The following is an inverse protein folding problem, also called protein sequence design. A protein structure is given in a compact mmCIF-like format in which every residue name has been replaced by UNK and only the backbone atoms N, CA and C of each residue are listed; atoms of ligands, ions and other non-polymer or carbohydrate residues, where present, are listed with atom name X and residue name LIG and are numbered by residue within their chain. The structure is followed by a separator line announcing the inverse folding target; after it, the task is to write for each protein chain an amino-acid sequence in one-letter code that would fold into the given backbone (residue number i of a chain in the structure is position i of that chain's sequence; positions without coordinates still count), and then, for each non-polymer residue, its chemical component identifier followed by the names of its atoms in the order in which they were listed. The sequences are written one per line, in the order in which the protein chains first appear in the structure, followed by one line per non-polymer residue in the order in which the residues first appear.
data_IF_079683083534
#
_entry.id   IF_079683083534
#
_cell.length_a   1.000
_cell.length_b   1.000
_cell.length_c   1.000
_cell.angle_alpha   90.00
_cell.angle_beta   90.00
_cell.angle_gamma   90.00
#
_symmetry.space_group_name_H-M   'P 1'
#
loop_
_entity.id
_entity.type
_entity.pdbx_description
1 polymer ?
#
# COMPACT_ATOMS: atom_id res chain seq x y z
N UNK A 1 -105.11 53.70 20.10
CA UNK A 1 -103.92 53.78 19.33
C UNK A 1 -103.00 53.65 19.60
N UNK A 2 -102.31 53.37 20.51
CA UNK A 2 -100.81 54.29 21.10
C UNK A 2 -99.77 52.99 21.38
N UNK A 3 -99.97 51.95 21.35
CA UNK A 3 -99.09 50.72 21.61
C UNK A 3 -98.29 50.30 20.32
N UNK A 4 -97.96 50.69 18.89
CA UNK A 4 -97.43 50.20 18.27
C UNK A 4 -96.49 50.84 17.59
N UNK A 5 -95.99 52.26 17.80
CA UNK A 5 -95.00 53.16 17.36
C UNK A 5 -93.77 53.28 18.40
N UNK A 6 -93.53 52.47 19.68
CA UNK A 6 -93.02 52.46 20.79
C UNK A 6 -91.91 51.51 20.20
N UNK A 7 -92.29 50.41 20.03
CA UNK A 7 -91.39 49.26 19.41
C UNK A 7 -90.64 49.26 18.39
N UNK A 8 -91.06 49.91 16.99
CA UNK A 8 -90.40 50.02 15.81
C UNK A 8 -88.90 50.71 16.46
N UNK A 9 -88.75 52.01 17.34
CA UNK A 9 -87.81 52.55 17.37
C UNK A 9 -86.81 51.73 18.22
N UNK A 10 -86.98 50.99 19.08
CA UNK A 10 -86.32 50.13 19.96
C UNK A 10 -85.81 49.28 19.37
N UNK A 11 -85.93 48.43 18.36
CA UNK A 11 -85.79 47.56 17.20
C UNK A 11 -84.76 48.54 16.50
N UNK A 12 -84.83 49.98 15.60
CA UNK A 12 -83.84 49.96 14.78
C UNK A 12 -82.69 50.41 15.62
N UNK A 13 -82.74 50.90 17.05
CA UNK A 13 -81.63 51.08 17.78
C UNK A 13 -81.08 50.27 18.10
N UNK A 14 -81.37 48.93 18.44
CA UNK A 14 -80.90 47.78 18.75
C UNK A 14 -80.28 47.48 17.65
N UNK A 15 -80.72 47.81 16.13
CA UNK A 15 -80.03 46.92 14.98
C UNK A 15 -78.72 47.39 14.65
N UNK A 16 -78.99 49.38 14.93
CA UNK A 16 -77.70 49.73 14.81
C UNK A 16 -76.31 50.13 15.82
N UNK A 17 -76.85 49.38 16.96
CA UNK A 17 -75.63 49.46 18.32
C UNK A 17 -75.41 47.80 17.81
N UNK A 18 -76.51 47.12 17.14
CA UNK A 18 -75.76 45.26 16.93
C UNK A 18 -74.59 45.45 15.64
N UNK A 19 -74.61 46.36 14.59
CA UNK A 19 -74.07 47.00 13.38
C UNK A 19 -72.56 47.69 13.91
N UNK A 20 -72.81 48.60 14.97
CA UNK A 20 -71.53 49.28 15.58
C UNK A 20 -70.62 48.10 16.42
N UNK A 21 -71.61 46.99 16.71
CA UNK A 21 -70.80 46.29 17.83
C UNK A 21 -69.96 45.33 16.46
N UNK A 22 -70.40 44.68 15.34
CA UNK A 22 -69.91 43.70 14.36
C UNK A 22 -68.68 44.65 13.78
N UNK A 23 -69.15 45.89 13.57
CA UNK A 23 -68.06 46.97 12.80
C UNK A 23 -66.99 47.40 14.06
N UNK A 24 -67.11 47.57 15.08
CA UNK A 24 -66.07 47.49 16.22
C UNK A 24 -65.12 46.33 16.17
N UNK A 25 -65.90 45.21 16.50
CA UNK A 25 -65.45 43.69 16.02
C UNK A 25 -64.51 43.55 15.06
N UNK A 26 -64.84 43.88 13.81
CA UNK A 26 -64.19 43.82 12.97
C UNK A 26 -62.49 44.65 12.66
N UNK A 27 -62.99 46.18 13.17
CA UNK A 27 -61.92 46.91 13.19
C UNK A 27 -61.17 46.14 14.27
N UNK A 28 -61.57 45.47 15.62
CA UNK A 28 -60.70 45.00 16.79
C UNK A 28 -59.72 43.68 16.27
N UNK A 29 -60.13 42.60 14.71
CA UNK A 29 -59.89 42.02 14.40
C UNK A 29 -58.92 41.82 13.59
N UNK A 30 -58.83 43.09 12.31
CA UNK A 30 -57.90 43.83 11.90
C UNK A 30 -56.64 44.33 12.58
N UNK A 31 -56.88 44.88 13.92
CA UNK A 31 -55.92 45.56 13.93
C UNK A 31 -54.84 44.15 15.01
N UNK A 32 -55.83 43.01 15.55
CA UNK A 32 -54.86 41.90 15.91
C UNK A 32 -54.00 41.51 15.01
N UNK A 33 -54.93 41.06 13.99
CA UNK A 33 -53.98 40.71 12.28
C UNK A 33 -52.63 41.17 11.91
N UNK A 34 -52.87 42.47 11.64
CA UNK A 34 -51.84 43.69 12.13
C UNK A 34 -50.71 43.43 12.78
N UNK A 35 -51.12 42.77 14.46
CA UNK A 35 -50.18 43.03 15.16
C UNK A 35 -49.66 41.64 15.41
N UNK A 36 -50.12 40.75 14.92
CA UNK A 36 -49.25 39.62 14.92
C UNK A 36 -48.63 39.12 13.41
N UNK A 37 -49.26 39.83 12.19
CA UNK A 37 -48.45 39.57 11.24
C UNK A 37 -47.17 40.61 11.72
N UNK A 38 -46.93 41.68 11.89
CA UNK A 38 -45.61 42.48 12.54
C UNK A 38 -45.14 41.64 13.04
N UNK A 39 -45.23 41.19 14.31
CA UNK A 39 -44.78 40.01 15.40
C UNK A 39 -44.33 38.97 14.52
N UNK A 40 -44.96 38.52 13.59
CA UNK A 40 -44.34 37.40 13.22
C UNK A 40 -43.20 37.83 12.04
N UNK A 41 -43.04 38.75 11.63
CA UNK A 41 -42.15 39.35 10.55
C UNK A 41 -40.89 39.64 11.48
N UNK A 42 -40.99 40.18 12.70
CA UNK A 42 -39.81 40.44 13.46
C UNK A 42 -39.53 38.86 14.21
N UNK A 43 -39.86 37.97 14.37
CA UNK A 43 -39.71 36.87 14.34
C UNK A 43 -38.72 35.85 13.47
N UNK A 44 -39.54 36.60 12.50
CA UNK A 44 -38.82 35.57 10.73
C UNK A 44 -37.50 36.90 10.57
N UNK A 45 -37.55 37.99 10.52
CA UNK A 45 -36.06 38.87 10.69
C UNK A 45 -35.23 38.33 11.68
N UNK A 46 -35.45 38.29 12.93
CA UNK A 46 -34.42 37.90 14.07
C UNK A 46 -34.46 35.87 13.77
N UNK A 47 -35.22 35.20 13.05
CA UNK A 47 -34.82 34.03 13.27
C UNK A 47 -33.59 34.14 11.64
N UNK A 48 -33.75 34.23 11.09
CA UNK A 48 -32.81 35.00 9.63
C UNK A 48 -31.68 35.13 10.13
N UNK A 49 -31.67 36.36 10.75
CA UNK A 49 -30.62 37.25 11.31
C UNK A 49 -29.63 36.59 12.26
N UNK A 50 -30.32 35.56 13.25
CA UNK A 50 -29.46 34.97 14.52
C UNK A 50 -28.95 33.67 13.18
N UNK A 51 -29.62 33.05 12.36
CA UNK A 51 -29.25 31.87 11.26
C UNK A 51 -27.95 32.48 10.74
N UNK A 52 -27.89 33.72 9.95
CA UNK A 52 -26.73 34.05 9.26
C UNK A 52 -25.16 34.28 9.94
N UNK A 53 -26.21 34.69 11.45
CA UNK A 53 -24.69 34.67 12.66
C UNK A 53 -24.20 33.37 13.28
N UNK A 54 -24.71 32.39 13.30
CA UNK A 54 -24.47 31.59 13.33
C UNK A 54 -24.07 30.31 12.37
N UNK A 55 -24.51 31.05 10.92
CA UNK A 55 -23.19 30.41 9.79
C UNK A 55 -21.72 30.90 9.45
N UNK A 56 -22.06 32.51 10.35
CA UNK A 56 -20.59 33.12 10.31
C UNK A 56 -19.69 32.46 11.69
N UNK A 57 -20.59 32.20 12.61
CA UNK A 57 -19.57 31.84 13.67
C UNK A 57 -19.17 30.54 13.63
N UNK A 58 -20.22 29.52 12.34
CA UNK A 58 -20.29 28.28 12.04
C UNK A 58 -18.97 27.87 11.30
N UNK A 59 -18.75 28.97 10.35
CA UNK A 59 -17.57 28.46 9.37
C UNK A 59 -16.27 28.94 10.28
N UNK A 60 -16.17 29.65 10.89
CA UNK A 60 -14.74 30.24 12.03
C UNK A 60 -14.27 29.01 13.01
N UNK A 61 -15.71 28.40 13.85
CA UNK A 61 -15.46 26.90 14.79
C UNK A 61 -14.89 26.22 13.97
N UNK A 62 -15.46 25.65 12.58
CA UNK A 62 -14.91 25.28 11.40
C UNK A 62 -13.64 25.13 11.10
N UNK A 63 -13.12 26.19 10.87
CA UNK A 63 -12.08 26.74 10.39
C UNK A 63 -10.83 25.99 11.35
N UNK A 64 -10.92 26.93 12.92
CA UNK A 64 -10.79 26.23 14.10
C UNK A 64 -10.06 25.30 14.16
N UNK A 65 -11.35 24.35 13.85
CA UNK A 65 -11.16 22.69 14.29
C UNK A 65 -10.54 22.50 13.06
N UNK A 66 -10.64 22.58 11.74
CA UNK A 66 -9.60 22.20 10.82
C UNK A 66 -8.23 22.30 10.97
N UNK A 67 -7.79 24.04 11.09
CA UNK A 67 -6.43 24.11 12.15
C UNK A 67 -5.96 23.52 12.94
N UNK A 68 -6.64 23.52 14.08
CA UNK A 68 -6.18 22.44 15.28
C UNK A 68 -6.30 20.87 14.60
N UNK A 69 -6.77 20.21 14.07
CA UNK A 69 -6.44 18.84 13.21
C UNK A 69 -5.20 19.14 12.17
N UNK A 70 -5.14 20.10 11.29
CA UNK A 70 -4.01 19.70 10.68
C UNK A 70 -2.53 19.92 11.69
N UNK A 71 -2.63 20.69 12.68
CA UNK A 71 -1.54 20.71 13.24
C UNK A 71 -1.36 19.53 14.41
N UNK A 72 -2.63 18.83 15.13
CA UNK A 72 -2.87 17.58 15.46
C UNK A 72 -2.32 16.44 14.73
N UNK A 73 -2.44 16.58 13.14
CA UNK A 73 -1.75 15.44 12.30
C UNK A 73 -0.26 15.97 12.39
N UNK A 74 0.11 17.14 12.30
CA UNK A 74 1.32 17.23 11.93
C UNK A 74 2.44 16.82 13.24
N UNK A 75 1.62 17.17 14.92
CA UNK A 75 2.42 16.55 15.48
C UNK A 75 2.28 15.18 15.84
N UNK A 76 1.46 14.65 15.67
CA UNK A 76 1.21 13.00 15.72
C UNK A 76 2.10 12.80 14.29
N UNK A 77 2.39 13.31 13.46
CA UNK A 77 3.06 12.68 12.22
C UNK A 77 4.47 12.76 12.85
N UNK A 78 4.98 13.95 13.46
CA UNK A 78 6.52 14.29 13.88
C UNK A 78 6.77 13.64 15.13
N UNK A 79 6.06 12.99 16.07
CA UNK A 79 5.66 12.08 16.83
C UNK A 79 5.80 10.40 16.53
N UNK A 80 4.64 10.41 15.53
CA UNK A 80 4.91 8.98 14.89
C UNK A 80 6.13 8.25 14.11
N UNK A 81 6.58 9.61 13.42
CA UNK A 81 8.19 9.57 12.42
C UNK A 81 9.37 8.99 13.34
N UNK A 82 9.26 10.22 14.55
CA UNK A 82 10.47 9.58 15.53
C UNK A 82 10.58 8.41 16.39
N UNK A 83 9.41 8.07 16.42
CA UNK A 83 8.92 6.54 17.50
C UNK A 83 9.36 5.69 16.10
N UNK A 84 8.62 5.76 15.08
CA UNK A 84 8.59 4.44 13.62
C UNK A 84 10.03 4.48 13.71
N UNK A 85 10.92 5.73 13.71
CA UNK A 85 12.33 5.52 13.05
C UNK A 85 12.78 4.85 14.26
N UNK A 86 12.88 5.16 15.43
CA UNK A 86 13.16 4.02 16.72
C UNK A 86 13.29 2.73 16.45
N UNK A 87 11.66 2.51 16.42
CA UNK A 87 11.44 1.21 16.24
C UNK A 87 11.83 0.44 14.68
N UNK A 88 11.58 1.05 14.00
CA UNK A 88 12.38 0.71 12.74
C UNK A 88 13.83 0.40 13.17
N UNK A 89 14.48 1.12 13.34
CA UNK A 89 16.15 0.90 13.99
C UNK A 89 16.40 -0.19 14.88
N UNK A 90 15.55 -0.59 15.49
CA UNK A 90 15.85 -1.63 16.48
C UNK A 90 15.05 -2.88 15.63
N UNK A 91 14.22 -2.70 15.01
CA UNK A 91 13.55 -3.87 13.87
C UNK A 91 15.32 -4.41 13.38
N UNK A 92 15.22 -3.27 12.36
CA UNK A 92 16.43 -3.48 11.60
C UNK A 92 17.24 -4.18 12.02
N UNK A 93 18.20 -3.86 13.52
CA UNK A 93 19.21 -4.27 14.11
C UNK A 93 18.70 -5.87 14.69
N UNK A 94 17.68 -5.96 15.24
CA UNK A 94 17.08 -7.43 15.38
C UNK A 94 16.88 -8.39 14.24
N UNK A 95 16.81 -7.95 12.91
CA UNK A 95 16.65 -8.40 11.97
C UNK A 95 17.85 -9.09 11.81
N UNK A 96 18.95 -8.60 11.69
CA UNK A 96 20.26 -8.13 11.07
C UNK A 96 20.76 -9.56 12.21
N UNK A 97 20.58 -9.40 13.38
CA UNK A 97 20.94 -10.59 14.24
C UNK A 97 20.48 -11.94 13.99
N UNK A 98 19.22 -11.51 13.60
CA UNK A 98 18.31 -12.98 13.53
C UNK A 98 18.89 -13.56 12.05
N UNK A 99 19.16 -13.06 11.06
CA UNK A 99 19.53 -13.23 9.75
C UNK A 99 21.20 -13.72 9.93
N UNK A 100 22.01 -12.99 10.49
CA UNK A 100 23.15 -13.16 10.17
C UNK A 100 23.06 -15.00 11.29
N UNK A 101 22.28 -15.09 12.61
CA UNK A 101 22.20 -16.20 12.83
C UNK A 101 21.62 -17.42 12.10
N UNK A 102 20.62 -16.88 11.69
CA UNK A 102 19.89 -17.73 10.53
C UNK A 102 20.78 -18.09 9.31
N UNK A 103 21.75 -17.62 8.97
CA UNK A 103 22.62 -18.42 7.79
C UNK A 103 23.73 -18.86 8.64
N UNK A 104 24.24 -18.55 9.79
CA UNK A 104 25.17 -19.81 10.61
C UNK A 104 24.15 -21.04 10.61
N UNK A 105 23.08 -21.42 10.54
CA UNK A 105 22.04 -22.49 11.07
C UNK A 105 21.84 -22.97 10.17
N UNK A 106 21.21 -22.00 8.27
CA UNK A 106 21.52 -22.88 6.97
C UNK A 106 22.19 -23.30 6.47
N UNK A 107 23.75 -23.09 6.78
CA UNK A 107 25.03 -23.67 6.09
C UNK A 107 25.08 -24.66 6.67
N UNK A 108 24.63 -24.86 8.47
CA UNK A 108 24.66 -26.38 8.62
C UNK A 108 23.33 -27.11 8.04
N UNK A 109 22.11 -26.63 7.65
CA UNK A 109 21.33 -27.21 7.01
C UNK A 109 21.42 -27.76 5.74
N UNK A 110 22.23 -26.89 5.02
CA UNK A 110 22.79 -27.25 3.76
C UNK A 110 23.90 -28.67 3.89
N UNK A 111 24.35 -28.21 4.52
CA UNK A 111 25.90 -29.89 5.11
C UNK A 111 24.64 -30.94 5.81
N UNK A 112 23.39 -30.61 6.20
CA UNK A 112 22.97 -31.92 6.91
C UNK A 112 22.11 -32.00 5.21
N UNK A 113 21.00 -31.17 4.76
CA UNK A 113 21.04 -31.95 3.41
C UNK A 113 21.53 -32.24 2.41
N UNK A 114 22.65 -31.86 2.28
CA UNK A 114 23.61 -32.59 1.32
C UNK A 114 24.17 -34.41 1.89
N UNK A 115 24.36 -34.21 2.69
CA UNK A 115 24.62 -35.31 3.87
C UNK A 115 23.15 -36.36 3.40
N UNK A 116 22.19 -35.86 4.02
CA UNK A 116 20.94 -36.81 3.24
C UNK A 116 20.89 -37.04 2.04
N UNK A 117 21.09 -36.25 1.06
CA UNK A 117 20.85 -36.16 -0.41
C UNK A 117 21.94 -36.98 -1.19
N UNK A 118 23.20 -37.24 -0.14
CA UNK A 118 24.10 -37.89 -0.85
C UNK A 118 23.77 -39.28 -0.01
N UNK A 119 23.50 -39.39 1.09
CA UNK A 119 22.89 -40.89 1.00
C UNK A 119 21.65 -41.28 0.94
N UNK A 120 20.80 -40.54 0.40
CA UNK A 120 19.30 -41.18 -0.74
C UNK A 120 19.85 -41.78 -2.13
N UNK A 121 20.99 -41.10 -2.34
CA UNK A 121 21.57 -41.09 -3.57
C UNK A 121 22.51 -42.79 -3.63
N UNK A 122 23.17 -42.72 -2.62
CA UNK A 122 23.44 -44.11 -2.55
C UNK A 122 23.25 -44.79 -2.34
N UNK A 123 22.14 -44.49 -1.28
CA UNK A 123 20.86 -46.04 -1.71
C UNK A 123 20.48 -46.00 -2.80
N UNK A 124 19.80 -45.48 -3.27
CA UNK A 124 19.55 -45.41 -5.06
C UNK A 124 20.85 -46.37 -5.80
N UNK A 125 21.88 -46.37 -5.16
CA UNK A 125 22.80 -47.19 -6.20
C UNK A 125 23.72 -46.16 -7.53
N UNK A 126 23.31 -44.84 -7.26
CA UNK A 126 23.99 -43.66 -7.46
C UNK A 126 25.98 -43.80 -7.23
N UNK A 127 26.84 -43.84 -7.94
CA UNK A 127 27.69 -43.72 -7.49
C UNK A 127 28.17 -42.14 -7.36
N UNK A 128 28.76 -41.66 -6.35
CA UNK A 128 29.37 -40.44 -6.47
C UNK A 128 30.78 -40.54 -7.22
N UNK A 129 30.91 -38.89 -6.75
CA UNK A 129 32.21 -38.70 -7.33
C UNK A 129 33.26 -38.80 -7.46
N UNK A 130 33.53 -39.34 -5.84
CA UNK A 130 35.05 -39.90 -5.57
C UNK A 130 35.11 -41.37 -5.68
N UNK A 131 34.06 -42.31 -5.81
CA UNK A 131 33.96 -43.49 -6.82
C UNK A 131 34.39 -43.49 -8.23
N UNK A 132 33.79 -42.42 -9.13
CA UNK A 132 34.02 -42.32 -9.86
C UNK A 132 35.44 -42.35 -10.54
N UNK A 133 36.18 -41.24 -9.09
CA UNK A 133 37.81 -41.01 -9.59
C UNK A 133 38.43 -41.59 -9.17
N UNK A 134 38.25 -42.54 -8.03
CA UNK A 134 38.99 -43.79 -8.01
C UNK A 134 38.88 -44.86 -8.66
N UNK A 135 38.09 -45.05 -9.65
CA UNK A 135 37.98 -46.10 -10.38
C UNK A 135 38.77 -45.18 -11.55
N UNK A 136 39.03 -44.12 -11.99
CA UNK A 136 39.27 -43.83 -13.58
C UNK A 136 40.62 -43.88 -12.67
N UNK A 137 41.31 -43.82 -11.91
CA UNK A 137 42.86 -44.00 -11.50
C UNK A 137 42.99 -45.64 -11.82
N UNK A 138 41.95 -46.76 -10.67
CA UNK A 138 42.21 -47.68 -11.00
C UNK A 138 42.47 -48.15 -12.96
N UNK A 139 41.41 -47.85 -13.62
CA UNK A 139 41.13 -47.84 -14.99
C UNK A 139 42.51 -47.33 -15.66
N UNK A 140 42.97 -46.45 -15.37
CA UNK A 140 44.37 -45.70 -15.44
C UNK A 140 45.43 -46.86 -15.37
N UNK A 141 45.96 -47.20 -14.24
CA UNK A 141 46.69 -47.93 -13.70
C UNK A 141 46.84 -49.30 -13.91
N UNK A 142 45.43 -49.73 -14.24
CA UNK A 142 45.43 -51.44 -15.18
C UNK A 142 45.82 -50.98 -16.85
N UNK A 143 45.30 -49.86 -17.30
CA UNK A 143 45.81 -49.28 -18.39
C UNK A 143 46.99 -49.63 -19.21
N UNK A 144 48.06 -48.62 -17.95
CA UNK A 144 49.51 -48.71 -18.15
C UNK A 144 50.44 -50.20 -17.74
N UNK A 145 49.41 -51.11 -17.16
CA UNK A 145 49.90 -52.45 -16.59
C UNK A 145 49.80 -53.32 -18.08
N UNK A 146 48.28 -53.46 -18.90
CA UNK A 146 48.19 -53.92 -19.76
C UNK A 146 48.98 -53.40 -20.40
N UNK A 147 49.44 -52.25 -21.13
CA UNK A 147 50.71 -51.74 -21.71
C UNK A 147 52.23 -52.16 -21.66
N UNK A 148 52.32 -52.23 -20.29
CA UNK A 148 53.68 -53.44 -20.36
C UNK A 148 53.28 -54.78 -20.49
N UNK A 149 52.12 -55.54 -20.47
CA UNK A 149 52.28 -56.47 -20.11
C UNK A 149 51.77 -57.39 -21.68
N UNK A 150 51.48 -56.41 -22.46
CA UNK A 150 51.30 -56.68 -24.03
C UNK A 150 52.43 -56.29 -24.95
N UNK A 151 53.23 -57.06 -25.02
CA UNK A 151 54.10 -56.79 -26.25
C UNK A 151 53.50 -57.37 -27.76
N UNK A 152 52.81 -56.07 -28.16
CA UNK A 152 53.47 -55.86 -29.93
C UNK A 152 52.66 -56.61 -30.55
N UNK A 153 51.53 -56.14 -31.17
CA UNK A 153 51.63 -56.78 -32.91
C UNK A 153 52.48 -55.45 -33.31
N UNK A 154 53.27 -56.36 -34.22
CA UNK A 154 54.37 -55.52 -34.81
C UNK A 154 53.97 -54.77 -36.56
N UNK A 155 54.27 -53.57 -36.63
CA UNK A 155 55.09 -53.63 -38.25
C UNK A 155 56.09 -52.57 -37.74
N UNK A 156 56.97 -53.16 -39.09
CA UNK A 156 58.35 -53.14 -38.71
C UNK A 156 58.22 -51.57 -39.33
N UNK A 157 59.35 -50.29 -39.04
CA UNK A 157 59.88 -49.34 -39.65
C UNK A 157 61.42 -49.16 -38.63
N UNK A 158 62.35 -49.15 -39.31
CA UNK A 158 64.01 -48.85 -39.28
C UNK A 158 64.41 -47.84 -38.61
N UNK A 159 65.47 -48.18 -38.16
CA UNK A 159 66.41 -47.33 -37.32
C UNK A 159 66.63 -45.79 -38.53
N UNK A 160 67.04 -44.94 -37.83
CA UNK A 160 67.21 -43.52 -38.50
C UNK A 160 68.20 -43.48 -39.54
N UNK A 161 67.79 -43.38 -40.93
CA UNK A 161 69.07 -43.33 -41.77
C UNK A 161 69.25 -41.92 -42.03
N UNK A 162 70.33 -41.39 -41.73
CA UNK A 162 70.91 -39.81 -42.34
C UNK A 162 70.05 -39.03 -43.22
N UNK A 163 70.16 -37.81 -43.36
CA UNK A 163 69.68 -36.59 -44.50
C UNK A 163 70.21 -36.89 -45.65
N UNK A 164 69.71 -36.41 -46.89
CA UNK A 164 70.49 -35.11 -46.96
C UNK A 164 68.74 -34.19 -47.79
N UNK A 165 69.47 -32.63 -47.37
CA UNK A 165 68.63 -31.25 -47.68
C UNK A 165 68.44 -31.61 -48.92
N UNK A 166 66.76 -30.85 -49.39
CA UNK A 166 66.76 -29.84 -50.02
C UNK A 166 65.28 -29.16 -50.35
N UNK A 167 66.01 -27.43 -49.93
CA UNK A 167 65.17 -26.70 -50.69
C UNK A 167 63.16 -26.80 -51.05
N UNK A 168 63.05 -25.52 -50.15
CA UNK A 168 61.89 -24.52 -50.46
C UNK A 168 61.25 -24.54 -51.32
N UNK A 169 59.62 -24.33 -51.05
CA UNK A 169 58.97 -22.73 -51.54
C UNK A 169 57.73 -22.18 -50.75
N UNK A 170 57.95 -21.12 -50.14
CA UNK A 170 56.66 -19.89 -50.31
C UNK A 170 55.44 -19.62 -49.82
N UNK A 171 55.60 -18.92 -48.84
CA UNK A 171 54.39 -17.99 -48.58
C UNK A 171 52.74 -18.24 -48.65
N UNK A 172 52.61 -18.06 -47.11
CA UNK A 172 51.23 -17.63 -46.85
C UNK A 172 51.45 -16.12 -45.98
N UNK A 173 50.83 -15.14 -47.17
CA UNK A 173 50.02 -13.66 -45.93
C UNK A 173 49.12 -14.17 -45.31
N UNK A 174 48.90 -13.26 -44.49
CA UNK A 174 49.03 -11.78 -44.50
C UNK A 174 48.59 -11.07 -42.62
N UNK A 175 49.01 -10.19 -42.89
CA UNK A 175 48.69 -8.85 -41.62
C UNK A 175 46.86 -8.40 -41.58
N UNK A 176 47.15 -8.43 -40.54
CA UNK A 176 45.81 -7.81 -40.12
C UNK A 176 46.01 -6.76 -38.31
N UNK A 177 46.74 -5.96 -38.09
CA UNK A 177 46.21 -5.00 -37.18
C UNK A 177 47.03 -3.93 -37.63
N UNK A 178 45.29 -2.96 -36.51
CA UNK A 178 45.16 -1.66 -36.92
C UNK A 178 43.90 -1.42 -37.32
#
# INVERSE_FOLDING_TARGET
MAKLKKTAKTAKTARKSLSASAAAQQAQAERLSKSISESAQQIWLAGVGAFGRAQAEGTRLFEGLVKEGLNLEQTARKLAGNRADVVRDAVESRVGQARERAVDTWDRLEKVFEDRVQRALVKLGVPNREDLTALADRVDALTAELRRVSPRRTTTAAAPAKAPAKRARKKATKKAAV
#
